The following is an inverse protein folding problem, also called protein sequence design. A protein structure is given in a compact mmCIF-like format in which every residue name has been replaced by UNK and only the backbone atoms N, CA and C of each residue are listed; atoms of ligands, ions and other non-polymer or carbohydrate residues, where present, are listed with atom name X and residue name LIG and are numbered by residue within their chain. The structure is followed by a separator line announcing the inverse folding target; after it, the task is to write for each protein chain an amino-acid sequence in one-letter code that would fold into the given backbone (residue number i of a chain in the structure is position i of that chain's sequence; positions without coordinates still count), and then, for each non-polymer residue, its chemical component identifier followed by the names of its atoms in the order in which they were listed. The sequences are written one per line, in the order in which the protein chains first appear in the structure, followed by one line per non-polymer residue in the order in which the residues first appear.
data_IF_177456617962
#
_entry.id   IF_177456617962
#
_cell.length_a   1.000
_cell.length_b   1.000
_cell.length_c   1.000
_cell.angle_alpha   90.00
_cell.angle_beta   90.00
_cell.angle_gamma   90.00
#
_symmetry.space_group_name_H-M   'P 1'
#
loop_
_entity.id
_entity.type
_entity.pdbx_description
1 polymer ?
#
# COMPACT_ATOMS: atom_id res chain seq x y z
N UNK A 1 -13.63 5.49 -22.31
CA UNK A 1 -13.49 6.06 -20.96
C UNK A 1 -12.04 7.24 -21.03
N UNK A 2 -12.67 8.20 -20.80
CA UNK A 2 -11.63 9.56 -20.95
C UNK A 2 -11.24 10.33 -19.25
N UNK A 3 -9.83 9.65 -19.08
CA UNK A 3 -9.39 10.36 -18.01
C UNK A 3 -9.29 11.66 -17.48
N UNK A 4 -9.47 12.41 -17.20
CA UNK A 4 -9.89 14.29 -16.61
C UNK A 4 -8.16 14.36 -16.32
N UNK A 5 -7.18 15.23 -16.83
CA UNK A 5 -5.64 14.95 -15.98
C UNK A 5 -6.37 16.49 -14.99
N UNK A 6 -5.35 16.19 -14.10
CA UNK A 6 -5.87 17.41 -12.64
C UNK A 6 -5.07 18.41 -13.40
N UNK A 7 -4.28 18.86 -13.96
CA UNK A 7 -3.45 20.10 -14.12
C UNK A 7 -4.63 21.11 -14.97
N UNK A 8 -5.77 20.84 -15.42
CA UNK A 8 -6.87 21.64 -15.81
C UNK A 8 -7.67 21.87 -14.36
N UNK A 9 -7.18 21.93 -13.61
CA UNK A 9 -8.42 22.57 -11.99
C UNK A 9 -7.97 23.51 -11.62
N UNK A 10 -6.59 23.86 -12.08
CA UNK A 10 -6.46 24.98 -11.05
C UNK A 10 -6.26 26.26 -12.15
N UNK A 11 -6.02 26.28 -13.23
CA UNK A 11 -6.24 27.14 -14.17
C UNK A 11 -7.38 27.93 -14.72
N UNK A 12 -8.47 27.30 -14.05
CA UNK A 12 -9.78 27.81 -14.80
C UNK A 12 -10.21 28.71 -13.84
N UNK A 13 -9.88 29.11 -12.11
CA UNK A 13 -10.41 30.41 -11.32
C UNK A 13 -9.17 31.14 -11.31
N UNK A 14 -8.95 31.99 -12.61
CA UNK A 14 -8.48 33.14 -12.42
C UNK A 14 -8.63 33.53 -13.60
N UNK A 15 -9.47 34.39 -13.91
CA UNK A 15 -9.87 35.71 -14.76
C UNK A 15 -10.70 34.85 -15.75
N UNK A 16 -11.92 35.07 -15.76
CA UNK A 16 -12.87 36.12 -16.86
C UNK A 16 -14.29 35.35 -16.62
N UNK A 17 -15.28 36.51 -16.59
CA UNK A 17 -16.53 36.22 -16.56
C UNK A 17 -17.27 35.17 -17.45
N UNK A 18 -17.80 34.16 -17.18
CA UNK A 18 -18.28 32.85 -17.43
C UNK A 18 -20.19 33.41 -17.64
N UNK A 19 -20.16 33.82 -19.33
CA UNK A 19 -21.36 33.79 -19.96
C UNK A 19 -22.32 32.40 -19.72
N UNK A 20 -23.79 32.70 -19.61
CA UNK A 20 -24.50 31.49 -19.35
C UNK A 20 -24.63 30.17 -19.77
N UNK A 21 -24.18 29.21 -20.76
CA UNK A 21 -24.57 28.70 -21.66
C UNK A 21 -23.36 27.29 -21.75
N UNK A 22 -22.61 27.16 -20.70
CA UNK A 22 -21.61 25.66 -20.34
C UNK A 22 -22.78 25.21 -19.11
N UNK A 23 -23.32 25.33 -18.34
CA UNK A 23 -24.65 25.59 -17.41
C UNK A 23 -25.40 24.54 -17.92
N UNK A 24 -25.88 24.98 -19.41
CA UNK A 24 -27.01 23.88 -19.91
C UNK A 24 -26.13 22.65 -20.57
N UNK A 25 -25.23 22.79 -21.26
CA UNK A 25 -25.16 21.50 -21.76
C UNK A 25 -24.45 20.32 -20.81
N UNK A 26 -23.79 20.45 -19.43
CA UNK A 26 -23.59 19.60 -18.42
C UNK A 26 -25.38 19.05 -17.60
N UNK A 27 -26.47 20.15 -17.78
CA UNK A 27 -27.82 19.49 -17.32
C UNK A 27 -28.29 18.86 -18.17
N UNK A 28 -28.24 19.10 -19.47
CA UNK A 28 -28.89 17.85 -20.40
C UNK A 28 -27.93 16.51 -20.39
N UNK A 29 -26.17 16.68 -20.03
CA UNK A 29 -25.77 15.41 -19.91
C UNK A 29 -26.32 14.21 -18.41
N UNK A 30 -26.70 15.34 -17.66
CA UNK A 30 -26.90 15.08 -16.49
C UNK A 30 -28.38 14.15 -16.32
N UNK A 31 -29.20 15.16 -17.04
CA UNK A 31 -30.83 14.54 -16.94
C UNK A 31 -31.16 13.57 -18.02
N UNK A 32 -30.30 13.20 -19.08
CA UNK A 32 -29.90 11.97 -19.88
C UNK A 32 -29.40 11.00 -18.95
N UNK A 33 -28.64 11.09 -18.09
CA UNK A 33 -27.69 10.21 -17.36
C UNK A 33 -29.16 9.28 -16.72
N UNK A 34 -29.53 10.59 -15.68
CA UNK A 34 -30.84 9.80 -14.73
C UNK A 34 -32.00 9.92 -15.31
N UNK A 35 -32.57 9.99 -16.73
CA UNK A 35 -33.11 9.63 -17.54
C UNK A 35 -33.38 7.69 -17.76
N UNK A 36 -31.67 7.09 -17.90
CA UNK A 36 -31.58 6.35 -17.92
C UNK A 36 -31.26 5.09 -17.24
N UNK A 37 -31.01 5.67 -15.78
CA UNK A 37 -30.49 5.16 -14.72
C UNK A 37 -31.56 5.15 -13.79
N UNK A 38 -32.59 5.98 -13.57
CA UNK A 38 -33.98 5.76 -12.78
C UNK A 38 -34.68 4.69 -12.68
N UNK A 39 -34.58 3.85 -13.38
CA UNK A 39 -35.00 2.87 -13.16
C UNK A 39 -34.26 1.73 -12.15
N UNK A 40 -33.14 1.87 -12.16
CA UNK A 40 -32.43 1.08 -11.09
C UNK A 40 -32.49 1.85 -9.66
N UNK A 41 -32.75 3.14 -9.53
CA UNK A 41 -33.12 3.73 -8.06
C UNK A 41 -33.99 3.34 -7.16
N UNK A 42 -33.97 3.66 -6.10
CA UNK A 42 -34.74 2.90 -4.99
C UNK A 42 -36.10 3.86 -4.77
N UNK A 43 -37.32 3.30 -5.27
CA UNK A 43 -38.58 3.91 -5.14
C UNK A 43 -38.50 5.49 -4.72
N UNK A 44 -37.88 5.83 -3.80
CA UNK A 44 -37.83 6.83 -3.06
C UNK A 44 -37.28 7.72 -3.72
N UNK A 45 -36.23 7.74 -4.21
CA UNK A 45 -35.17 8.82 -5.57
C UNK A 45 -36.22 9.08 -7.06
N UNK A 46 -37.21 8.14 -7.20
CA UNK A 46 -37.74 8.05 -8.27
C UNK A 46 -38.90 9.21 -8.32
N UNK A 47 -39.77 9.26 -6.74
CA UNK A 47 -40.57 10.51 -6.68
C UNK A 47 -40.34 11.81 -6.98
N UNK A 48 -39.01 12.07 -5.98
CA UNK A 48 -38.47 12.97 -6.11
C UNK A 48 -37.98 14.03 -7.68
N UNK A 49 -37.47 12.98 -8.40
CA UNK A 49 -36.89 13.34 -9.77
C UNK A 49 -38.52 13.85 -10.45
N UNK A 50 -39.67 12.81 -10.13
CA UNK A 50 -40.84 13.19 -10.93
C UNK A 50 -41.38 14.60 -10.50
N UNK A 51 -41.42 15.12 -9.49
CA UNK A 51 -41.71 15.81 -8.49
C UNK A 51 -40.89 17.31 -9.19
N UNK A 52 -39.59 17.25 -9.23
CA UNK A 52 -38.62 18.60 -9.41
C UNK A 52 -38.88 18.54 -11.28
N UNK A 53 -39.41 17.67 -11.85
CA UNK A 53 -39.39 17.47 -13.26
C UNK A 53 -40.86 18.36 -13.59
N UNK A 54 -41.77 18.80 -12.69
CA UNK A 54 -42.69 19.45 -12.46
C UNK A 54 -42.72 21.00 -12.34
N UNK A 55 -42.05 21.52 -11.27
CA UNK A 55 -41.68 22.72 -11.53
C UNK A 55 -41.25 23.60 -12.43
N UNK A 56 -41.70 24.70 -12.33
CA UNK A 56 -41.36 26.03 -13.16
C UNK A 56 -39.91 26.09 -13.55
N UNK A 57 -39.20 26.76 -14.78
CA UNK A 57 -37.92 26.67 -15.37
C UNK A 57 -36.83 27.24 -14.15
N UNK A 58 -37.38 28.83 -13.98
CA UNK A 58 -36.32 29.44 -13.17
C UNK A 58 -36.44 28.61 -11.63
N UNK A 59 -36.90 28.10 -11.00
CA UNK A 59 -37.14 27.17 -10.01
C UNK A 59 -36.72 25.92 -9.81
N UNK A 60 -36.76 25.13 -10.86
CA UNK A 60 -35.70 23.62 -11.69
C UNK A 60 -34.39 24.70 -11.75
N UNK A 61 -33.83 25.14 -12.01
CA UNK A 61 -32.74 25.91 -11.77
C UNK A 61 -31.94 25.75 -10.64
N UNK A 62 -32.53 26.31 -9.87
CA UNK A 62 -32.12 26.43 -8.44
C UNK A 62 -31.92 25.46 -7.34
N UNK A 63 -33.13 24.38 -7.73
CA UNK A 63 -33.45 23.28 -7.24
C UNK A 63 -32.40 22.18 -7.74
N UNK A 64 -32.07 22.28 -9.07
CA UNK A 64 -31.33 21.65 -9.68
C UNK A 64 -29.89 21.75 -8.87
N UNK A 65 -29.16 22.96 -8.89
CA UNK A 65 -27.74 23.38 -8.44
C UNK A 65 -27.88 23.22 -6.68
N UNK A 66 -29.03 23.03 -6.14
CA UNK A 66 -29.01 22.53 -4.33
C UNK A 66 -28.76 21.02 -4.06
N UNK A 67 -29.71 20.31 -5.36
CA UNK A 67 -29.35 18.93 -5.72
C UNK A 67 -27.94 18.59 -5.77
N UNK A 68 -27.39 19.16 -7.24
CA UNK A 68 -25.59 19.13 -6.82
C UNK A 68 -25.29 19.29 -5.99
N UNK A 69 -25.23 20.22 -5.34
CA UNK A 69 -24.46 20.52 -4.16
C UNK A 69 -24.73 19.01 -3.30
N UNK A 70 -25.84 19.09 -2.23
CA UNK A 70 -26.24 18.07 -1.91
C UNK A 70 -25.77 16.90 -1.99
N UNK A 71 -25.81 16.00 -3.25
CA UNK A 71 -25.10 15.03 -4.10
C UNK A 71 -23.92 15.08 -3.92
N UNK A 72 -22.99 16.20 -4.20
CA UNK A 72 -21.42 16.13 -4.05
C UNK A 72 -20.95 16.41 -2.54
N UNK A 73 -22.19 16.90 -1.65
CA UNK A 73 -21.41 16.98 -0.16
C UNK A 73 -21.83 15.07 0.06
N UNK A 74 -22.90 14.67 0.12
CA UNK A 74 -23.58 13.30 -0.15
C UNK A 74 -22.05 12.11 -0.44
N UNK A 75 -21.50 12.58 -1.38
CA UNK A 75 -20.78 12.00 -2.43
C UNK A 75 -19.13 12.16 -1.12
N UNK A 76 -19.07 13.34 -0.68
CA UNK A 76 -17.86 13.47 0.08
C UNK A 76 -17.87 12.97 1.30
N UNK A 77 -19.01 13.08 1.90
CA UNK A 77 -19.59 12.48 3.74
C UNK A 77 -19.70 11.24 3.28
N UNK A 78 -19.63 10.23 2.47
CA UNK A 78 -19.46 8.64 2.96
C UNK A 78 -18.42 8.28 3.45
N UNK A 79 -18.98 7.81 4.93
CA UNK A 79 -17.72 7.82 5.92
C UNK A 79 -17.09 6.22 5.16
N UNK A 80 -15.67 6.48 4.44
CA UNK A 80 -14.75 5.17 3.69
C UNK A 80 -15.29 4.04 5.04
N UNK A 81 -15.89 3.33 4.60
CA UNK A 81 -16.08 1.57 5.03
C UNK A 81 -14.62 1.08 5.68
N UNK A 82 -13.70 2.05 5.34
CA UNK A 82 -12.73 1.71 5.79
C UNK A 82 -12.20 0.62 7.18
N UNK A 83 -11.84 -0.25 7.18
CA UNK A 83 -11.42 -0.52 8.54
C UNK A 83 -10.01 -0.70 8.89
N UNK A 84 -9.32 -0.07 9.83
CA UNK A 84 -8.40 -0.73 10.45
C UNK A 84 -7.88 -1.92 11.04
N UNK A 85 -7.22 -2.63 10.64
CA UNK A 85 -6.11 -3.64 11.01
C UNK A 85 -5.00 -3.58 11.62
N UNK A 86 -5.18 -3.69 13.34
CA UNK A 86 -3.96 -3.88 13.98
C UNK A 86 -3.36 -5.33 14.83
N UNK A 87 -2.46 -5.61 15.49
CA UNK A 87 -1.95 -6.61 16.02
C UNK A 87 -0.88 -6.65 15.70
N UNK A 88 -0.11 -7.58 16.97
CA UNK A 88 1.32 -7.90 17.14
C UNK A 88 1.40 -9.28 16.36
N UNK A 89 2.84 -9.45 15.75
CA UNK A 89 3.42 -10.56 15.70
C UNK A 89 4.56 -11.20 16.50
N UNK A 90 4.94 -12.40 17.62
CA UNK A 90 5.23 -12.89 18.52
C UNK A 90 6.25 -14.30 17.89
N UNK A 91 7.06 -14.16 18.57
CA UNK A 91 7.74 -15.91 18.43
C UNK A 91 7.21 -16.55 19.64
N UNK A 92 7.03 -17.33 19.45
CA UNK A 92 7.12 -18.56 20.54
C UNK A 92 7.89 -19.98 20.46
N UNK A 93 8.13 -20.58 21.75
CA UNK A 93 9.09 -21.51 22.08
C UNK A 93 10.15 -21.18 21.63
N UNK A 94 11.20 -22.26 21.62
CA UNK A 94 12.94 -22.62 21.29
C UNK A 94 13.34 -21.10 20.43
N UNK A 95 13.84 -20.50 20.36
CA UNK A 95 14.54 -19.47 19.30
C UNK A 95 16.18 -18.92 19.73
N UNK A 96 17.21 -19.01 18.65
CA UNK A 96 18.41 -18.78 18.87
C UNK A 96 19.45 -18.97 18.24
N UNK A 97 20.66 -18.99 18.14
CA UNK A 97 21.73 -19.46 17.59
C UNK A 97 22.52 -20.53 18.41
N UNK A 98 22.90 -21.65 17.55
CA UNK A 98 22.66 -22.91 18.20
C UNK A 98 24.88 -22.63 18.86
N UNK A 99 25.04 -23.28 19.88
CA UNK A 99 26.58 -23.09 20.60
C UNK A 99 27.56 -23.55 19.55
N UNK A 100 28.50 -23.02 19.38
CA UNK A 100 30.08 -23.02 18.39
C UNK A 100 29.47 -22.77 16.99
N UNK A 101 28.74 -21.69 17.16
CA UNK A 101 28.54 -21.18 15.53
C UNK A 101 29.93 -20.15 15.93
N UNK A 102 30.28 -19.92 13.91
CA UNK A 102 31.35 -19.01 14.19
C UNK A 102 30.41 -17.79 14.33
N UNK A 103 31.79 -16.85 14.76
CA UNK A 103 31.16 -15.33 14.40
C UNK A 103 30.39 -14.39 13.69
N UNK A 104 30.72 -14.85 12.31
CA UNK A 104 30.20 -13.89 10.68
C UNK A 104 28.18 -15.06 11.26
N UNK A 105 28.51 -16.52 11.85
CA UNK A 105 27.13 -17.08 11.39
C UNK A 105 25.94 -16.35 12.68
N UNK A 106 26.65 -16.28 13.84
CA UNK A 106 25.99 -15.62 14.72
C UNK A 106 25.80 -14.01 14.70
N UNK A 107 26.26 -13.36 13.77
CA UNK A 107 26.18 -12.06 13.46
C UNK A 107 25.40 -12.06 12.26
N UNK A 108 25.00 -13.00 11.58
CA UNK A 108 24.62 -13.07 10.56
C UNK A 108 23.12 -13.47 11.18
N UNK A 109 22.84 -13.99 12.00
CA UNK A 109 21.31 -14.71 12.66
C UNK A 109 20.71 -13.59 13.94
N UNK A 110 21.70 -13.15 14.20
CA UNK A 110 21.50 -11.84 15.38
C UNK A 110 20.62 -10.34 14.39
N UNK A 111 21.09 -10.55 13.01
CA UNK A 111 20.53 -9.58 11.87
C UNK A 111 18.94 -9.83 11.49
N UNK A 112 19.39 -11.26 11.27
CA UNK A 112 18.02 -11.61 10.51
C UNK A 112 16.97 -11.70 11.27
N UNK A 113 17.26 -12.52 12.43
CA UNK A 113 16.07 -12.82 13.77
C UNK A 113 16.31 -11.46 14.99
N UNK A 114 15.51 -10.50 14.82
CA UNK A 114 15.54 -9.47 15.86
C UNK A 114 13.66 -9.46 16.79
N UNK A 115 14.13 -9.87 17.88
CA UNK A 115 13.20 -10.09 18.79
C UNK A 115 13.34 -9.44 20.06
N UNK A 116 12.06 -8.81 20.53
CA UNK A 116 12.33 -8.21 21.46
C UNK A 116 11.87 -9.39 22.67
N UNK A 117 12.09 -8.02 24.34
CA UNK A 117 12.15 -9.41 25.50
C UNK A 117 11.22 -9.94 25.60
N UNK A 118 9.85 -9.24 24.91
CA UNK A 118 8.32 -9.98 25.88
C UNK A 118 8.32 -10.17 23.84
N UNK A 119 8.95 -10.97 22.86
CA UNK A 119 8.88 -12.20 22.37
C UNK A 119 8.13 -11.64 21.08
N UNK A 120 8.41 -10.17 20.90
CA UNK A 120 7.61 -9.41 19.44
C UNK A 120 8.80 -9.37 18.15
N UNK A 121 8.38 -10.00 17.53
CA UNK A 121 9.19 -9.82 15.78
C UNK A 121 9.23 -8.31 15.26
N UNK A 122 10.57 -8.32 15.13
CA UNK A 122 10.42 -6.86 14.13
C UNK A 122 11.28 -7.32 13.06
N UNK A 123 10.81 -6.46 11.79
CA UNK A 123 10.95 -6.85 10.05
C UNK A 123 10.12 -7.88 9.45
N UNK A 124 9.09 -8.08 9.85
CA UNK A 124 7.76 -9.61 9.42
C UNK A 124 6.80 -8.47 8.44
N UNK A 125 6.64 -9.16 7.68
CA UNK A 125 5.70 -8.24 6.86
C UNK A 125 4.19 -8.75 6.96
N UNK A 126 3.04 -8.20 6.74
CA UNK A 126 1.96 -8.41 7.23
C UNK A 126 1.34 -8.03 6.03
N UNK A 127 0.54 -8.63 5.38
CA UNK A 127 -0.19 -8.60 4.15
C UNK A 127 -1.27 -9.21 4.19
N UNK A 128 -2.47 -8.48 3.24
CA UNK A 128 -3.35 -8.93 2.89
C UNK A 128 -3.79 -9.48 1.51
N UNK A 129 -4.11 -11.11 1.95
CA UNK A 129 -3.93 -11.25 0.22
C UNK A 129 -5.58 -11.13 0.20
N UNK A 130 -5.52 -10.97 -1.97
CA UNK A 130 -6.80 -11.25 -2.70
C UNK A 130 -7.72 -10.05 -2.72
N UNK A 131 -7.44 -8.69 -2.19
CA UNK A 131 -7.98 -7.64 -2.56
C UNK A 131 -7.99 -7.22 -3.60
N UNK A 132 -9.34 -7.07 -3.90
CA UNK A 132 -9.74 -6.72 -5.52
C UNK A 132 -9.89 -5.51 -5.72
N UNK A 133 -9.15 -4.63 -6.87
CA UNK A 133 -8.84 -3.43 -7.17
C UNK A 133 -7.85 -3.00 -8.06
N UNK A 134 -7.76 -1.97 -8.69
CA UNK A 134 -6.52 -1.51 -9.42
C UNK A 134 -5.95 -1.03 -8.52
N UNK A 135 -4.72 -1.57 -8.56
CA UNK A 135 -3.58 -0.60 -7.53
C UNK A 135 -2.58 -0.02 -8.49
N UNK A 136 -1.96 1.47 -7.51
CA UNK A 136 -0.64 1.84 -8.42
C UNK A 136 -0.27 2.16 -7.54
N UNK A 137 1.49 2.29 -8.52
CA UNK A 137 2.40 2.46 -6.96
C UNK A 137 2.75 4.12 -6.74
N UNK A 138 3.07 4.38 -6.16
CA UNK A 138 3.58 6.13 -5.55
C UNK A 138 3.92 6.90 -6.70
N UNK A 139 3.32 7.85 -6.98
CA UNK A 139 3.06 8.63 -8.19
C UNK A 139 4.73 9.44 -8.44
N UNK A 140 5.17 9.76 -6.79
CA UNK A 140 6.67 10.30 -6.68
C UNK A 140 7.46 9.39 -6.70
N UNK A 141 8.39 9.28 -7.41
CA UNK A 141 9.54 8.75 -8.08
C UNK A 141 10.68 9.17 -7.63
N UNK A 142 11.90 8.30 -7.22
CA UNK A 142 11.55 7.25 -6.23
C UNK A 142 10.81 7.80 -4.90
N UNK A 143 10.31 7.14 -4.38
CA UNK A 143 9.63 7.69 -3.06
C UNK A 143 10.18 6.78 -1.93
N UNK A 144 11.17 5.21 -2.45
CA UNK A 144 11.50 4.99 -1.58
C UNK A 144 13.04 4.05 -1.99
N UNK A 145 13.73 4.19 -1.01
CA UNK A 145 15.51 4.19 -1.10
C UNK A 145 16.11 2.96 -0.33
N UNK A 146 16.44 1.84 -0.99
CA UNK A 146 17.36 0.72 -0.13
C UNK A 146 19.05 1.17 -0.17
N UNK A 147 19.24 1.86 1.07
CA UNK A 147 21.08 2.16 1.49
C UNK A 147 22.22 1.16 1.58
N UNK A 148 23.08 1.36 1.34
CA UNK A 148 23.63 0.54 1.58
C UNK A 148 24.80 1.27 2.36
N UNK A 149 24.70 0.97 4.10
CA UNK A 149 25.77 1.76 5.02
C UNK A 149 25.98 1.15 6.17
N UNK A 150 27.80 0.86 6.72
CA UNK A 150 28.14 -0.11 7.31
C UNK A 150 28.08 -1.39 7.06
N UNK A 151 28.38 -1.74 6.02
CA UNK A 151 28.28 -3.13 5.55
C UNK A 151 26.70 -3.68 5.40
N UNK A 152 25.53 -3.02 5.80
CA UNK A 152 24.05 -3.51 5.63
C UNK A 152 23.35 -2.47 4.94
N UNK A 153 22.38 -3.51 4.49
CA UNK A 153 21.41 -2.72 3.84
C UNK A 153 19.96 -2.34 4.56
N UNK A 154 19.85 -1.02 4.09
CA UNK A 154 19.04 -0.01 4.66
C UNK A 154 17.76 0.45 4.33
N UNK A 155 16.57 -0.54 4.19
CA UNK A 155 15.70 -1.24 5.57
C UNK A 155 16.77 -2.33 4.96
N UNK A 156 16.09 -3.85 5.87
CA UNK A 156 16.43 -4.68 5.84
C UNK A 156 15.20 -5.86 5.42
N UNK A 157 14.05 -4.63 5.06
CA UNK A 157 13.16 -5.33 5.02
C UNK A 157 11.76 -4.26 4.40
N UNK A 158 11.65 -4.79 2.48
CA UNK A 158 10.91 -3.51 1.82
C UNK A 158 9.71 -4.11 1.47
N UNK A 159 8.21 -3.99 1.67
CA UNK A 159 7.56 -4.46 1.20
C UNK A 159 7.07 -3.39 0.57
N UNK A 160 6.88 -3.80 -1.19
CA UNK A 160 6.17 -2.66 -2.35
C UNK A 160 5.39 -3.01 -3.33
N UNK A 161 4.29 -2.10 -3.86
CA UNK A 161 3.65 -2.79 -4.24
C UNK A 161 4.33 -3.33 -6.14
N UNK A 162 3.99 -3.85 -6.94
CA UNK A 162 4.02 -4.30 -8.11
C UNK A 162 4.24 -3.01 -8.85
N UNK A 163 5.38 -2.62 -10.03
CA UNK A 163 5.67 -1.81 -10.47
C UNK A 163 6.07 -0.81 -9.64
N UNK A 164 6.71 -0.56 -8.36
CA UNK A 164 7.25 0.50 -7.69
C UNK A 164 9.02 0.60 -7.66
N UNK A 165 9.33 1.30 -8.34
CA UNK A 165 10.76 1.41 -8.81
C UNK A 165 11.03 2.13 -7.59
N UNK A 166 12.18 1.52 -7.10
CA UNK A 166 13.17 1.60 -5.77
C UNK A 166 14.50 2.10 -6.76
N UNK A 167 15.14 3.26 -5.65
CA UNK A 167 16.25 3.82 -5.51
C UNK A 167 17.29 2.83 -4.77
N UNK A 168 18.13 2.41 -5.20
CA UNK A 168 19.38 1.81 -4.71
C UNK A 168 20.70 2.67 -4.40
N UNK A 169 21.32 3.00 -3.22
CA UNK A 169 22.12 3.44 -3.66
C UNK A 169 23.53 3.32 -1.81
N UNK A 170 24.66 3.62 -2.49
CA UNK A 170 25.41 3.33 -1.38
C UNK A 170 26.31 4.59 -0.23
N UNK A 171 26.18 4.65 0.34
CA UNK A 171 26.65 5.61 1.59
C UNK A 171 27.89 4.95 2.19
N UNK A 172 28.28 4.07 2.08
CA UNK A 172 29.85 3.70 2.54
C UNK A 172 31.13 4.12 1.40
N UNK A 173 32.36 4.28 1.87
CA UNK A 173 33.31 4.46 1.03
C UNK A 173 34.14 3.19 0.07
N UNK A 174 33.41 2.41 0.97
CA UNK A 174 33.78 0.69 -0.10
C UNK A 174 32.64 0.72 -1.48
N UNK A 175 33.33 0.33 -2.35
CA UNK A 175 32.60 -0.45 -3.36
C UNK A 175 31.39 -1.81 -2.92
N UNK A 176 30.61 -1.58 -3.03
CA UNK A 176 29.41 -2.41 -2.67
C UNK A 176 28.61 -3.37 -3.99
N UNK A 177 27.67 -4.15 -3.80
CA UNK A 177 27.22 -5.02 -5.01
C UNK A 177 25.79 -5.01 -4.26
N UNK A 178 24.47 -5.04 -5.45
CA UNK A 178 23.41 -5.67 -5.54
C UNK A 178 23.18 -6.76 -6.01
N UNK A 179 22.94 -8.23 -5.29
CA UNK A 179 22.51 -9.27 -5.95
C UNK A 179 21.26 -10.05 -5.87
N UNK A 180 20.98 -10.27 -6.78
CA UNK A 180 19.32 -11.21 -6.30
C UNK A 180 19.49 -11.94 -7.58
N UNK A 181 19.28 -13.25 -7.18
CA UNK A 181 18.64 -14.35 -8.31
C UNK A 181 17.21 -14.85 -7.77
N UNK A 182 16.48 -14.16 -7.09
CA UNK A 182 15.05 -14.25 -7.07
C UNK A 182 14.09 -14.36 -8.37
N UNK A 183 13.13 -15.40 -8.44
CA UNK A 183 12.35 -14.76 -10.15
C UNK A 183 11.67 -13.57 -10.02
N UNK A 184 10.79 -13.49 -8.94
CA UNK A 184 10.27 -12.24 -9.16
C UNK A 184 11.70 -10.76 -9.29
N UNK A 185 13.12 -10.97 -9.44
CA UNK A 185 13.81 -10.03 -9.81
C UNK A 185 15.55 -10.16 -9.89
N UNK A 186 15.57 -10.41 -11.07
CA UNK A 186 17.35 -10.84 -11.04
C UNK A 186 18.13 -9.62 -11.42
N UNK A 187 19.22 -9.09 -10.25
CA UNK A 187 19.51 -7.96 -10.21
C UNK A 187 21.27 -8.60 -9.99
N UNK A 188 22.22 -7.36 -10.88
CA UNK A 188 23.76 -7.50 -10.79
C UNK A 188 23.48 -5.99 -10.55
N UNK A 189 24.36 -5.11 -9.87
CA UNK A 189 24.52 -3.64 -9.70
C UNK A 189 25.64 -3.65 -8.49
N UNK A 190 26.55 -3.45 -9.19
CA UNK A 190 27.64 -2.21 -8.69
C UNK A 190 28.05 -0.85 -8.32
N UNK A 191 28.30 -0.54 -7.23
CA UNK A 191 27.90 0.38 -6.73
C UNK A 191 29.74 1.42 -5.76
N UNK A 192 30.42 1.50 -7.47
CA UNK A 192 31.93 1.93 -7.43
C UNK A 192 32.17 3.01 -6.64
N UNK A 193 31.54 3.68 -5.92
CA UNK A 193 31.81 4.90 -4.96
C UNK A 193 30.82 5.45 -4.39
N UNK A 194 31.20 6.03 -3.13
CA UNK A 194 29.78 6.70 -2.08
C UNK A 194 28.74 8.13 -3.27
N UNK A 195 27.93 7.45 -2.55
CA UNK A 195 26.69 8.02 -3.37
C UNK A 195 26.33 7.80 -4.84
N UNK A 196 27.23 6.52 -5.47
CA UNK A 196 26.43 5.76 -6.07
C UNK A 196 24.72 5.00 -5.73
N UNK A 197 24.06 5.34 -7.38
CA UNK A 197 22.40 5.12 -7.26
C UNK A 197 22.25 4.42 -8.63
N UNK A 198 21.33 3.63 -8.24
CA UNK A 198 20.48 3.20 -9.52
C UNK A 198 18.70 2.69 -9.22
N UNK A 199 18.67 3.21 -10.42
CA UNK A 199 16.84 3.04 -10.31
C UNK A 199 16.31 1.70 -10.69
N UNK A 200 15.41 1.02 -9.81
CA UNK A 200 14.77 -0.33 -10.42
C UNK A 200 13.95 -0.61 -10.48
N UNK A 201 13.09 -0.79 -11.07
CA UNK A 201 11.31 -1.21 -11.26
C UNK A 201 11.13 -2.29 -10.65
N UNK A 202 10.13 -2.72 -9.55
CA UNK A 202 10.09 -4.10 -9.31
C UNK A 202 8.61 -4.59 -10.23
N UNK A 203 8.65 -5.25 -11.44
CA UNK A 203 6.89 -5.64 -12.01
C UNK A 203 6.92 -6.81 -11.62
N UNK A 204 7.36 -7.61 -11.10
CA UNK A 204 6.65 -8.91 -10.64
C UNK A 204 6.59 -9.20 -8.88
N UNK A 205 5.32 -9.97 -8.94
CA UNK A 205 5.19 -10.28 -7.34
C UNK A 205 6.17 -11.49 -6.64
N UNK A 206 6.24 -11.28 -5.51
CA UNK A 206 7.27 -12.28 -4.93
C UNK A 206 7.89 -12.26 -3.89
N UNK A 207 9.15 -12.87 -3.78
CA UNK A 207 10.20 -12.51 -2.78
C UNK A 207 11.42 -11.99 -3.26
N UNK A 208 12.26 -11.08 -3.32
CA UNK A 208 13.37 -10.25 -3.61
C UNK A 208 14.24 -10.72 -2.69
N UNK A 209 15.21 -11.61 -2.92
CA UNK A 209 16.29 -11.52 -1.78
C UNK A 209 18.02 -10.64 -2.16
N UNK A 210 18.09 -9.77 -1.48
CA UNK A 210 19.18 -8.86 -1.96
C UNK A 210 20.29 -9.18 -1.30
N UNK A 211 21.24 -9.15 -1.67
CA UNK A 211 22.83 -10.03 -1.29
C UNK A 211 24.10 -9.17 -1.62
N UNK A 212 24.73 -9.14 -0.92
CA UNK A 212 26.53 -8.77 -1.35
C UNK A 212 27.39 -9.70 -1.26
N UNK A 213 28.00 -10.25 -2.10
CA UNK A 213 29.04 -11.22 -2.38
C UNK A 213 30.52 -11.06 -1.47
N UNK A 214 30.84 -9.40 -1.47
CA UNK A 214 31.92 -9.13 -0.65
C UNK A 214 31.70 -8.90 0.75
N UNK A 215 30.56 -9.07 1.16
CA UNK A 215 29.87 -8.83 2.11
C UNK A 215 28.92 -9.47 2.77
N UNK A 216 29.13 -10.82 2.85
CA UNK A 216 28.26 -12.21 3.00
C UNK A 216 27.08 -11.61 4.00
N UNK A 217 27.31 -11.49 4.86
CA UNK A 217 26.24 -10.82 5.89
C UNK A 217 25.22 -9.65 5.67
N UNK A 218 25.51 -8.82 4.59
CA UNK A 218 24.58 -8.24 3.85
C UNK A 218 23.63 -8.67 3.33
N UNK A 219 22.50 -9.01 3.74
CA UNK A 219 21.34 -9.57 2.94
C UNK A 219 19.76 -8.08 3.57
N UNK A 220 19.14 -8.07 2.22
CA UNK A 220 17.91 -7.57 2.34
C UNK A 220 16.84 -8.14 2.06
N UNK A 221 15.40 -7.64 2.01
CA UNK A 221 14.32 -8.36 1.17
C UNK A 221 13.46 -7.25 1.09
N UNK A 222 12.64 -7.54 -0.46
CA UNK A 222 12.07 -6.96 -1.44
C UNK A 222 10.62 -7.54 -0.82
N UNK A 223 9.25 -7.21 -0.42
CA UNK A 223 8.67 -7.96 -1.39
C UNK A 223 7.53 -7.20 -1.61
N UNK A 224 7.40 -7.75 -3.34
CA UNK A 224 6.14 -7.16 -3.61
C UNK A 224 5.31 -7.78 -3.80
N UNK A 225 4.57 -7.09 -4.04
CA UNK A 225 2.79 -7.07 -3.29
C UNK A 225 1.81 -7.16 -4.40
N UNK A 226 0.40 -7.32 -4.70
CA UNK A 226 0.16 -6.74 -5.96
C UNK A 226 -1.28 -5.86 -5.25
N UNK A 227 -1.45 -5.71 -3.83
CA UNK A 227 -2.14 -4.54 -3.26
C UNK A 227 -1.40 -3.79 -2.21
N UNK A 228 -1.68 -2.80 -1.90
CA UNK A 228 -1.37 -1.68 -1.05
C UNK A 228 -0.74 -2.03 0.57
N UNK A 229 -1.93 -3.10 1.10
CA UNK A 229 -2.42 -3.83 1.86
C UNK A 229 -1.82 -4.26 3.22
N UNK A 230 -0.29 -3.94 3.53
CA UNK A 230 0.45 -4.57 4.16
C UNK A 230 1.47 -3.63 5.07
N UNK A 231 1.79 -4.02 5.92
CA UNK A 231 2.77 -3.50 6.83
C UNK A 231 4.34 -3.94 7.20
N UNK A 232 5.23 -3.44 7.85
CA UNK A 232 6.21 -4.13 8.19
C UNK A 232 5.95 -3.93 9.69
N UNK A 233 6.42 -4.70 11.20
CA UNK A 233 6.75 -5.00 12.26
C UNK A 233 7.27 -4.00 12.85
N UNK A 234 7.04 -3.33 14.27
CA UNK A 234 7.79 -2.59 14.85
C UNK A 234 8.60 -3.22 15.91
N UNK A 235 9.63 -2.70 16.39
CA UNK A 235 10.64 -3.14 17.48
C UNK A 235 10.61 -4.08 18.45
N UNK A 236 8.82 -4.02 18.44
CA UNK A 236 7.82 -4.64 19.57
C UNK A 236 6.95 -5.60 18.94
N UNK A 237 7.04 -6.08 17.21
CA UNK A 237 6.06 -6.67 17.01
C UNK A 237 4.76 -6.18 16.07
N UNK A 238 4.57 -4.72 16.73
CA UNK A 238 3.08 -4.34 16.19
C UNK A 238 3.07 -3.77 15.51
N UNK A 239 2.20 -4.27 14.21
CA UNK A 239 1.38 -3.36 13.21
C UNK A 239 0.36 -2.65 12.97
N UNK A 240 -0.02 -2.39 11.58
CA UNK A 240 -1.33 -1.16 11.62
C UNK A 240 -1.17 -1.20 10.21
N UNK A 241 -2.46 -1.75 9.75
CA UNK A 241 -3.08 -1.51 8.10
C UNK A 241 -4.09 -0.95 7.96
N UNK A 242 -4.19 0.21 7.75
CA UNK A 242 -5.47 0.99 7.65
C UNK A 242 -6.19 1.05 6.10
N UNK A 243 -7.24 1.91 6.29
CA UNK A 243 -8.60 1.58 5.48
C UNK A 243 -8.64 0.36 4.35
N UNK A 244 -9.05 -0.87 5.05
CA UNK A 244 -8.97 -2.17 4.48
C UNK A 244 -10.38 -1.87 4.06
N UNK A 245 -11.08 -2.10 2.76
CA UNK A 245 -12.32 -2.62 2.45
C UNK A 245 -13.04 -3.48 3.27
N UNK A 246 -14.47 -3.03 3.94
CA UNK A 246 -15.05 -4.16 4.71
C UNK A 246 -15.36 -5.59 3.51
N UNK A 247 -15.02 -6.91 4.43
CA UNK A 247 -14.58 -8.35 3.31
C UNK A 247 -13.97 -9.56 3.81
N UNK A 248 -14.26 -10.58 4.11
CA UNK A 248 -13.11 -11.81 3.89
C UNK A 248 -11.66 -11.91 3.37
N UNK A 249 -10.92 -12.07 4.12
CA UNK A 249 -9.46 -12.11 3.34
C UNK A 249 -8.78 -12.78 4.32
N UNK A 250 -7.57 -13.61 3.23
CA UNK A 250 -6.16 -14.06 4.07
C UNK A 250 -5.31 -12.67 4.78
N UNK A 251 -4.77 -13.07 5.57
CA UNK A 251 -3.79 -12.12 6.46
C UNK A 251 -2.68 -12.98 6.45
N UNK A 252 -1.34 -12.85 5.79
CA UNK A 252 -0.08 -13.33 5.51
C UNK A 252 0.64 -12.50 6.00
N UNK A 253 1.71 -13.51 7.38
CA UNK A 253 2.94 -13.09 7.90
C UNK A 253 3.85 -13.61 7.12
N UNK A 254 4.76 -12.60 6.92
CA UNK A 254 5.86 -13.47 6.42
C UNK A 254 7.35 -12.92 6.74
N UNK A 255 8.02 -13.79 6.96
CA UNK A 255 9.95 -13.38 8.39
C UNK A 255 10.63 -14.27 7.27
N UNK A 256 11.92 -13.67 7.21
CA UNK A 256 13.04 -14.37 6.37
C UNK A 256 13.47 -15.79 6.71
N UNK A 257 13.13 -15.92 8.55
CA UNK A 257 13.81 -17.03 8.96
C UNK A 257 12.57 -17.74 9.42
N UNK A 258 11.71 -17.63 9.57
CA UNK A 258 10.30 -18.39 10.28
C UNK A 258 9.54 -19.13 9.72
N UNK A 259 9.17 -18.07 8.63
CA UNK A 259 8.35 -18.36 6.81
C UNK A 259 7.30 -17.82 7.35
N UNK A 260 6.09 -18.55 6.72
CA UNK A 260 5.37 -18.06 6.64
C UNK A 260 4.04 -18.22 7.07
N UNK A 261 3.18 -17.32 7.76
CA UNK A 261 2.12 -18.08 8.26
C UNK A 261 0.66 -17.38 7.73
N UNK A 262 -0.88 -17.62 7.99
CA UNK A 262 -1.77 -17.63 7.28
C UNK A 262 -2.72 -17.60 8.46
N UNK A 263 -3.82 -16.22 8.10
CA UNK A 263 -5.06 -16.70 9.06
C UNK A 263 -6.39 -15.90 7.95
N UNK A 264 -7.63 -16.24 8.18
CA UNK A 264 -8.80 -16.31 7.55
C UNK A 264 -9.20 -14.76 8.25
N UNK A 265 -9.73 -13.49 8.42
CA UNK A 265 -10.13 -12.36 8.58
C UNK A 265 -11.09 -11.96 8.33
N UNK A 266 -12.43 -11.64 8.81
CA UNK A 266 -13.55 -10.96 8.45
C UNK A 266 -13.21 -9.57 8.69
N UNK A 267 -13.58 -8.68 8.12
CA UNK A 267 -13.36 -7.36 8.05
C UNK A 267 -14.81 -6.44 8.12
N UNK A 268 -15.44 -6.06 8.87
CA UNK A 268 -16.80 -5.25 9.01
C UNK A 268 -17.17 -4.08 8.50
N UNK A 269 -18.23 -3.39 8.15
CA UNK A 269 -18.10 -2.20 7.77
C UNK A 269 -18.26 -1.24 9.07
N UNK A 270 -16.94 -0.60 8.63
CA UNK A 270 -16.35 0.11 9.53
C UNK A 270 -15.92 -0.37 10.63
N UNK A 271 -14.62 -0.36 11.60
CA UNK A 271 -14.17 -0.89 12.97
C UNK A 271 -12.81 -1.10 12.89
N UNK A 272 -12.08 -1.44 14.18
CA UNK A 272 -11.08 -1.44 14.12
C UNK A 272 -10.99 -3.41 14.82
N UNK A 273 -10.09 -3.78 13.74
CA UNK A 273 -9.82 -5.42 13.60
C UNK A 273 -8.76 -5.87 14.48
N UNK A 274 -8.49 -6.72 15.28
CA UNK A 274 -7.30 -6.86 15.93
C UNK A 274 -7.21 -8.26 15.69
N UNK A 275 -5.67 -8.91 15.33
CA UNK A 275 -5.11 -9.69 14.62
C UNK A 275 -3.70 -10.11 15.32
N UNK A 276 -3.65 -11.05 16.31
CA UNK A 276 -2.23 -11.50 16.92
C UNK A 276 -1.75 -12.56 15.95
N UNK A 277 -0.21 -12.96 15.67
CA UNK A 277 0.30 -14.05 14.88
C UNK A 277 1.44 -14.26 16.32
N UNK A 278 1.36 -15.87 16.64
CA UNK A 278 2.80 -16.25 17.72
C UNK A 278 3.18 -17.14 16.74
N UNK A 279 4.08 -17.03 16.28
CA UNK A 279 4.92 -18.34 14.96
C UNK A 279 5.91 -19.14 15.89
N UNK A 280 6.23 -20.17 15.47
CA UNK A 280 7.01 -20.62 16.23
C UNK A 280 8.40 -20.77 15.69
N UNK A 281 9.41 -20.26 16.64
CA UNK A 281 10.57 -20.25 16.66
C UNK A 281 11.40 -21.41 16.29
N UNK A 282 12.58 -20.90 15.89
CA UNK A 282 13.73 -21.68 14.77
C UNK A 282 14.83 -21.29 15.53
N UNK A 283 15.50 -22.66 15.30
CA UNK A 283 17.18 -22.16 15.72
C UNK A 283 18.49 -21.99 14.54
N UNK A 284 19.04 -20.87 14.79
CA UNK A 284 20.27 -20.80 13.77
C UNK A 284 21.60 -21.67 13.51
#
# INVERSE_FOLDING_TARGET
MVILNPKNAVAFFDKRNLWPNTASNLAVQILTYLKQYAPFCPSIFSLFLAQILRLPRKIKTKYIFRVNIVLILLLLVTPSLAATVTGRVEVTGEYGIKPGKKLHERVKAERALVVSRDGGLKNAVVSIEGVKGVFYPPKEQPVIVIGQKEKTFIPHVLPILVGTMVRFGNSDDFVHRIISDSEAKHLRLEFSYKGAAFDVTFDMQGVVRLWCDDHRMMEAWVLVKENPYFAVTDDNGNFTISNLPPGRYTIEVWHEVIGTQRQEVAVEERGNVKVDFKLQGKEF
#
